data_IF_200444922329
#
_entry.id   IF_200444922329
#
_cell.length_a   1.000
_cell.length_b   1.000
_cell.length_c   1.000
_cell.angle_alpha   90.00
_cell.angle_beta   90.00
_cell.angle_gamma   90.00
#
_symmetry.space_group_name_H-M   'P 1'
#
loop_
_entity.id
_entity.type
_entity.pdbx_description
1 polymer ?
#
# COMPACT_ATOMS: atom_id res chain seq x y z
N UNK A 1 -1.22 -11.65 25.38
CA UNK A 1 -0.26 -12.02 24.89
C UNK A 1 -0.08 -13.85 25.40
N UNK A 2 -0.91 -14.39 25.51
CA UNK A 2 -1.08 -16.23 26.08
C UNK A 2 -1.15 -16.95 25.24
N UNK A 3 -2.84 -16.24 23.99
CA UNK A 3 -3.09 -17.02 23.07
C UNK A 3 -1.26 -17.44 21.25
N UNK A 4 -0.69 -16.43 21.51
CA UNK A 4 0.19 -16.61 20.72
C UNK A 4 1.31 -17.88 20.46
N UNK A 5 1.87 -18.24 21.67
CA UNK A 5 2.99 -18.92 21.96
C UNK A 5 2.60 -20.67 21.46
N UNK A 6 1.37 -20.93 20.74
CA UNK A 6 1.06 -22.34 20.59
C UNK A 6 1.06 -22.42 18.74
N UNK A 7 1.07 -21.31 18.32
CA UNK A 7 1.01 -20.42 16.91
C UNK A 7 2.98 -19.67 16.32
N UNK A 8 3.46 -19.84 17.48
CA UNK A 8 4.61 -18.98 17.28
C UNK A 8 5.45 -19.58 15.87
N UNK A 9 5.53 -20.83 15.68
CA UNK A 9 6.23 -21.13 14.60
C UNK A 9 5.51 -21.23 13.24
N UNK A 10 3.92 -21.04 13.53
CA UNK A 10 3.00 -21.04 12.51
C UNK A 10 3.53 -19.53 11.56
N UNK A 11 3.51 -18.35 12.84
CA UNK A 11 3.52 -16.92 12.46
C UNK A 11 5.07 -16.55 11.84
N UNK A 12 5.77 -17.28 12.60
CA UNK A 12 7.33 -17.14 12.60
C UNK A 12 7.22 -18.06 10.56
N UNK A 13 7.01 -18.88 10.25
CA UNK A 13 7.03 -19.22 9.09
C UNK A 13 6.39 -19.19 7.90
N UNK A 14 4.97 -18.80 8.24
CA UNK A 14 4.19 -17.44 7.29
C UNK A 14 5.24 -16.07 6.95
N UNK A 15 5.34 -15.56 8.08
CA UNK A 15 5.99 -14.33 8.21
C UNK A 15 7.49 -14.03 7.18
N UNK A 16 8.06 -15.20 7.58
CA UNK A 16 9.20 -15.70 6.77
C UNK A 16 8.94 -15.64 5.18
N UNK A 17 8.40 -16.05 4.90
CA UNK A 17 7.57 -16.74 3.63
C UNK A 17 7.20 -15.59 2.97
N UNK A 18 6.23 -14.82 3.54
CA UNK A 18 5.65 -13.17 3.28
C UNK A 18 7.25 -12.38 3.06
N UNK A 19 8.31 -12.25 4.06
CA UNK A 19 9.33 -11.41 3.53
C UNK A 19 9.74 -11.86 2.43
N UNK A 20 10.73 -13.25 2.13
CA UNK A 20 11.46 -13.46 1.58
C UNK A 20 10.28 -13.34 0.04
N UNK A 21 9.14 -13.37 -0.30
CA UNK A 21 8.38 -13.33 -1.19
C UNK A 21 8.32 -11.87 -1.76
N UNK A 22 7.74 -10.79 -1.06
CA UNK A 22 7.80 -9.11 -1.22
C UNK A 22 8.89 -8.61 -1.16
N UNK A 23 10.15 -9.00 -0.58
CA UNK A 23 11.43 -7.94 -0.41
C UNK A 23 11.61 -7.89 -1.44
N UNK A 24 11.28 -8.73 -2.56
CA UNK A 24 12.38 -7.78 -4.04
C UNK A 24 11.61 -6.69 -4.39
N UNK A 25 9.91 -7.14 -4.23
CA UNK A 25 9.23 -5.42 -4.41
C UNK A 25 9.09 -3.88 -4.03
N UNK A 26 10.18 -4.32 -2.89
CA UNK A 26 10.68 -3.60 -2.00
C UNK A 26 12.00 -3.15 -2.54
N UNK A 27 13.12 -3.71 -2.64
CA UNK A 27 14.07 -3.68 -2.90
C UNK A 27 14.82 -3.40 -4.41
N UNK A 28 13.75 -4.24 -5.37
CA UNK A 28 13.99 -3.90 -6.93
C UNK A 28 13.20 -3.30 -7.55
N UNK A 29 12.48 -2.69 -6.51
CA UNK A 29 10.91 -2.19 -7.51
C UNK A 29 10.44 -2.56 -8.08
N UNK A 30 10.43 -3.84 -8.27
CA UNK A 30 9.77 -4.85 -9.25
C UNK A 30 8.11 -4.83 -8.71
N UNK A 31 7.38 -4.48 -9.64
CA UNK A 31 5.92 -4.64 -9.72
C UNK A 31 5.51 -5.95 -10.56
N UNK A 32 3.75 -5.94 -9.94
CA UNK A 32 3.32 -6.73 -10.80
C UNK A 32 2.63 -6.34 -11.74
N UNK A 33 3.03 -6.72 -13.02
CA UNK A 33 2.25 -6.83 -14.29
C UNK A 33 0.78 -6.77 -14.80
N UNK A 34 0.05 -6.48 -14.82
CA UNK A 34 -1.77 -6.46 -15.23
C UNK A 34 -2.59 -6.37 -14.24
N UNK A 35 -3.81 -6.73 -15.05
CA UNK A 35 -4.67 -6.92 -13.75
C UNK A 35 -5.42 -5.85 -12.98
N UNK A 36 -6.09 -5.87 -12.19
CA UNK A 36 -6.63 -4.42 -10.87
C UNK A 36 -5.70 -3.71 -10.45
N UNK A 37 -4.10 -4.43 -10.26
CA UNK A 37 -2.93 -3.79 -9.60
C UNK A 37 -2.37 -2.80 -10.58
N UNK A 38 -2.35 -3.26 -11.73
CA UNK A 38 -1.75 -2.22 -12.63
C UNK A 38 -3.06 -1.14 -13.02
N UNK A 39 -4.29 -1.41 -13.38
CA UNK A 39 -5.10 -0.06 -14.11
C UNK A 39 -5.60 0.22 -13.09
N UNK A 40 -5.56 -0.15 -11.46
CA UNK A 40 -6.39 0.60 -10.00
C UNK A 40 -5.35 1.08 -9.15
N UNK A 41 -4.84 0.12 -8.68
CA UNK A 41 -4.07 0.10 -7.56
C UNK A 41 -2.98 0.50 -7.50
N UNK A 42 -2.08 0.33 -8.44
CA UNK A 42 -0.52 1.38 -8.56
C UNK A 42 -1.21 2.51 -8.89
N UNK A 43 -1.65 3.19 -10.33
CA UNK A 43 -1.97 4.38 -10.27
C UNK A 43 -3.16 5.11 -8.76
N UNK A 44 -4.06 4.57 -8.32
CA UNK A 44 -3.94 5.36 -6.80
C UNK A 44 -3.06 5.49 -5.76
N UNK A 45 -2.33 4.35 -5.78
CA UNK A 45 -1.32 4.53 -4.76
C UNK A 45 -0.20 5.53 -5.10
N UNK A 46 -0.31 5.80 -6.52
CA UNK A 46 0.55 7.16 -7.24
C UNK A 46 0.20 8.41 -6.56
N UNK A 47 -0.64 8.30 -7.18
CA UNK A 47 -1.73 9.54 -6.66
C UNK A 47 -2.05 10.26 -5.49
N UNK A 48 -1.80 8.97 -4.70
CA UNK A 48 -2.19 9.54 -3.37
C UNK A 48 -0.62 9.52 -2.83
N UNK A 49 0.08 9.35 -2.85
CA UNK A 49 1.31 9.80 -2.12
C UNK A 49 2.01 10.86 -2.67
N UNK A 50 1.81 10.86 -4.21
CA UNK A 50 2.13 12.58 -4.86
C UNK A 50 1.07 13.69 -3.87
N UNK A 51 -0.15 13.21 -3.61
CA UNK A 51 -0.71 14.58 -2.81
C UNK A 51 -0.36 14.30 -1.67
N UNK A 52 -0.17 13.14 -0.86
CA UNK A 52 0.69 13.03 0.29
C UNK A 52 2.15 13.83 0.41
N UNK A 53 2.83 13.79 -0.56
CA UNK A 53 4.25 14.59 -0.62
C UNK A 53 3.75 16.30 -0.83
N UNK A 54 2.81 16.63 -1.65
CA UNK A 54 2.24 17.92 -1.90
C UNK A 54 1.88 18.59 -0.47
N UNK A 55 1.97 17.64 0.14
CA UNK A 55 0.63 18.26 1.79
C UNK A 55 -0.48 18.28 1.75
N UNK A 56 -1.04 17.57 0.76
CA UNK A 56 -2.54 17.52 0.81
C UNK A 56 -2.80 16.33 0.82
N UNK A 57 -4.25 16.10 1.38
CA UNK A 57 -5.40 15.15 1.28
C UNK A 57 -6.31 14.70 0.38
N UNK A 58 -5.93 14.02 -0.43
CA UNK A 58 -6.92 13.69 -1.33
C UNK A 58 -8.50 13.46 -1.27
N UNK A 59 -9.18 13.86 -0.31
CA UNK A 59 -10.75 14.15 0.07
C UNK A 59 -11.25 13.65 -1.05
N UNK A 60 -10.98 14.04 -2.25
CA UNK A 60 -12.10 13.87 -3.60
C UNK A 60 -10.61 14.17 -4.91
N UNK A 61 -10.82 13.50 -5.87
CA UNK A 61 -10.26 13.46 -7.17
C UNK A 61 -10.80 13.44 -8.41
N UNK A 62 -10.31 14.37 -9.03
CA UNK A 62 -11.36 14.33 -10.65
C UNK A 62 -11.10 13.13 -11.80
N UNK A 63 -9.91 12.37 -11.01
CA UNK A 63 -8.84 11.53 -11.95
C UNK A 63 -9.95 10.56 -12.59
N UNK A 64 -10.85 10.14 -11.47
CA UNK A 64 -11.29 8.79 -11.63
C UNK A 64 -12.97 9.42 -11.66
N UNK A 65 -13.16 8.47 -13.13
CA UNK A 65 -15.15 9.12 -13.45
C UNK A 65 -15.42 10.39 -13.47
N UNK A 66 -16.68 10.60 -12.90
CA UNK A 66 -16.78 12.14 -12.63
C UNK A 66 -16.23 12.83 -11.37
N UNK A 67 -15.42 12.15 -10.63
CA UNK A 67 -15.14 12.32 -8.77
C UNK A 67 -14.92 11.24 -8.03
N UNK A 68 -14.34 11.02 -7.47
CA UNK A 68 -14.17 10.06 -6.54
C UNK A 68 -13.42 10.50 -4.93
N UNK A 69 -13.74 10.08 -3.55
CA UNK A 69 -13.69 10.40 -2.93
C UNK A 69 -12.01 9.14 -2.30
N UNK A 70 -10.89 9.56 -3.01
CA UNK A 70 -9.77 8.43 -2.93
C UNK A 70 -9.61 7.99 -1.77
N UNK A 71 -9.45 8.81 0.00
CA UNK A 71 -8.84 8.90 0.51
C UNK A 71 -9.83 7.67 1.25
N UNK A 72 -11.05 7.46 1.15
CA UNK A 72 -12.09 6.74 2.04
C UNK A 72 -12.24 5.87 1.54
N UNK A 73 -11.56 5.30 0.54
CA UNK A 73 -11.86 4.02 -0.23
C UNK A 73 -10.62 3.10 0.53
N UNK A 74 -11.10 1.94 0.89
CA UNK A 74 -10.87 0.68 1.79
C UNK A 74 -9.74 0.01 1.20
N UNK A 75 -9.79 0.32 0.09
CA UNK A 75 -8.46 -0.42 -0.45
C UNK A 75 -7.03 0.39 -0.86
N UNK A 76 -7.09 1.80 -0.29
CA UNK A 76 -6.43 2.32 -0.30
C UNK A 76 -5.44 2.62 1.13
N UNK A 77 -6.65 2.44 1.92
CA UNK A 77 -6.44 2.81 3.31
C UNK A 77 -5.75 3.81 3.91
N UNK A 78 -6.22 5.04 3.30
CA UNK A 78 -5.48 6.19 3.23
C UNK A 78 -5.07 6.91 4.49
N UNK A 79 -5.58 6.52 5.67
CA UNK A 79 -5.89 7.15 7.08
C UNK A 79 -4.88 5.70 8.19
N UNK A 80 -4.34 4.90 7.32
CA UNK A 80 -3.67 3.63 8.11
C UNK A 80 -2.63 4.05 7.86
N UNK A 81 -1.69 4.47 9.67
CA UNK A 81 -0.46 4.80 9.89
C UNK A 81 0.73 3.90 8.80
N UNK A 82 0.57 2.92 9.15
CA UNK A 82 1.66 2.21 7.93
C UNK A 82 1.49 2.68 6.97
N UNK A 83 0.86 2.68 6.12
CA UNK A 83 0.59 3.64 4.43
C UNK A 83 1.16 4.90 4.16
N UNK A 84 0.40 5.98 5.40
CA UNK A 84 0.84 6.83 5.51
C UNK A 84 2.58 7.12 5.55
N UNK A 85 2.80 6.52 6.24
CA UNK A 85 4.88 6.61 6.66
C UNK A 85 5.09 5.95 5.36
N UNK A 86 4.83 4.76 4.69
CA UNK A 86 5.32 4.27 3.29
C UNK A 86 5.51 4.90 2.65
N UNK A 87 4.12 5.95 2.03
CA UNK A 87 4.09 6.48 0.90
C UNK A 87 4.48 8.35 1.11
N UNK A 88 4.68 8.37 1.77
CA UNK A 88 6.24 9.50 2.35
C UNK A 88 7.42 9.47 2.47
N UNK A 89 7.66 8.25 2.91
CA UNK A 89 9.20 7.91 3.53
C UNK A 89 9.88 6.74 2.03
N UNK A 90 8.87 6.51 1.22
CA UNK A 90 9.40 5.49 0.39
C UNK A 90 9.43 6.10 -1.09
N UNK A 91 10.68 5.59 -1.72
CA UNK A 91 10.56 6.26 -3.53
C UNK A 91 9.23 5.21 -3.83
N UNK A 92 8.76 6.60 -4.85
CA UNK A 92 7.32 5.94 -5.19
C UNK A 92 8.11 6.41 -6.76
N UNK A 93 8.28 5.26 -7.83
CA UNK A 93 8.27 5.58 -9.32
C UNK A 93 7.13 5.36 -9.90
#
# INVERSE_FOLDING_TARGET
MRLLRPHAYFIFFYGLIFILFLWPLISLQKTFIGGDYWVQFYPWSRFFADSLKAGNWPYWTDRIGLGFPLIAEGQVAGYYPPNILSFIGLPFH
#
